data_IF_206324529640
#
_entry.id   IF_206324529640
#
_cell.length_a   1.000
_cell.length_b   1.000
_cell.length_c   1.000
_cell.angle_alpha   90.00
_cell.angle_beta   90.00
_cell.angle_gamma   90.00
#
_symmetry.space_group_name_H-M   'P 1'
#
loop_
_entity.id
_entity.type
_entity.pdbx_description
1 polymer ?
#
# COMPACT_ATOMS: atom_id res chain seq x y z
N UNK A 1 -4.08 28.25 -35.28
CA UNK A 1 -4.47 27.84 -34.39
C UNK A 1 -4.28 26.42 -34.49
N UNK A 2 -3.50 25.52 -33.59
CA UNK A 2 -3.72 25.88 -31.59
C UNK A 2 -5.18 25.14 -31.86
N UNK A 3 -5.45 24.12 -31.13
CA UNK A 3 -5.33 23.36 -30.13
C UNK A 3 -6.14 22.36 -30.11
N UNK A 4 -6.03 21.20 -29.19
CA UNK A 4 -4.94 20.03 -29.35
C UNK A 4 -5.83 18.76 -29.00
N UNK A 5 -5.01 17.66 -28.92
CA UNK A 5 -5.20 16.12 -28.93
C UNK A 5 -5.80 16.01 -27.44
N UNK A 6 -7.17 15.92 -27.25
CA UNK A 6 -7.91 15.57 -26.14
C UNK A 6 -7.90 13.61 -25.94
N UNK A 7 -6.82 13.86 -26.01
CA UNK A 7 -6.87 12.44 -25.16
C UNK A 7 -7.05 12.27 -24.13
N UNK A 8 -8.34 11.90 -23.78
CA UNK A 8 -9.28 11.96 -22.42
C UNK A 8 -7.98 10.25 -21.70
N UNK A 9 -6.83 11.10 -21.07
CA UNK A 9 -6.50 10.10 -20.41
C UNK A 9 -6.81 10.34 -18.82
N UNK A 10 -8.35 9.23 -18.95
CA UNK A 10 -8.81 9.02 -17.57
C UNK A 10 -7.78 8.00 -17.18
N UNK A 11 -7.31 8.78 -16.21
CA UNK A 11 -6.29 8.19 -15.05
C UNK A 11 -7.96 7.32 -14.42
N UNK A 12 -7.61 6.37 -14.51
CA UNK A 12 -9.19 5.18 -13.82
C UNK A 12 -8.41 4.91 -12.89
N UNK A 13 -9.15 6.11 -12.01
CA UNK A 13 -9.09 6.30 -10.70
C UNK A 13 -9.86 4.77 -10.51
N UNK A 14 -8.91 3.36 -9.57
CA UNK A 14 -9.36 2.59 -9.54
C UNK A 14 -10.70 3.19 -8.76
N UNK A 15 -11.83 2.11 -8.82
CA UNK A 15 -12.79 2.47 -8.25
C UNK A 15 -12.49 1.87 -6.86
N UNK A 16 -13.28 2.99 -5.71
CA UNK A 16 -12.81 2.27 -4.55
C UNK A 16 -13.27 1.33 -3.95
N UNK A 17 -14.36 0.18 -4.98
CA UNK A 17 -13.97 -0.90 -4.89
C UNK A 17 -12.93 -1.80 -5.03
N UNK A 18 -12.22 -1.45 -6.07
CA UNK A 18 -10.78 -2.13 -6.85
C UNK A 18 -10.07 -2.16 -6.07
N UNK A 19 -9.43 -0.56 -5.41
CA UNK A 19 -9.04 -0.66 -4.39
C UNK A 19 -9.20 -1.43 -3.10
N UNK A 20 -10.20 -1.31 -2.60
CA UNK A 20 -10.78 -2.30 -1.31
C UNK A 20 -10.34 -3.23 -1.62
N UNK A 21 -10.39 -4.24 -2.89
CA UNK A 21 -10.32 -5.79 -3.01
C UNK A 21 -8.70 -6.08 -3.23
N UNK A 22 -8.20 -4.56 -4.04
CA UNK A 22 -6.71 -5.14 -3.60
C UNK A 22 -6.14 -5.00 -2.85
N UNK A 23 -6.37 -4.16 -1.66
CA UNK A 23 -6.07 -4.05 -0.52
C UNK A 23 -6.01 -4.91 0.26
N UNK A 24 -6.59 -5.85 0.34
CA UNK A 24 -7.59 -6.73 0.73
C UNK A 24 -6.25 -7.90 0.87
N UNK A 25 -6.55 -7.84 -0.69
CA UNK A 25 -5.51 -9.34 -1.06
C UNK A 25 -4.05 -9.49 -1.25
N UNK A 26 -3.10 -7.95 -1.25
CA UNK A 26 -2.25 -7.88 -1.06
C UNK A 26 -2.01 -7.98 0.59
N UNK A 27 -2.93 -7.46 1.81
CA UNK A 27 -2.88 -7.68 2.85
C UNK A 27 -2.72 -9.29 3.55
N UNK A 28 -3.65 -10.04 2.85
CA UNK A 28 -3.54 -11.49 2.90
C UNK A 28 -2.60 -12.08 2.47
N UNK A 29 -1.88 -11.29 1.14
CA UNK A 29 -0.46 -12.42 1.15
C UNK A 29 0.82 -11.66 2.08
N UNK A 30 0.64 -10.55 2.62
CA UNK A 30 1.40 -10.02 3.59
C UNK A 30 1.65 -11.10 4.97
N UNK A 31 0.30 -11.01 5.20
CA UNK A 31 -0.25 -11.92 6.68
C UNK A 31 0.56 -13.22 6.25
N UNK A 32 0.44 -13.69 5.31
CA UNK A 32 0.76 -15.02 4.50
C UNK A 32 2.26 -15.17 4.73
N UNK A 33 3.17 -14.06 4.22
CA UNK A 33 4.19 -13.82 4.20
C UNK A 33 5.07 -14.07 6.02
N UNK A 34 4.65 -13.03 6.69
CA UNK A 34 4.49 -13.39 7.96
C UNK A 34 4.30 -14.36 9.23
N UNK A 35 3.14 -14.72 8.69
CA UNK A 35 3.31 -15.76 9.28
C UNK A 35 4.58 -17.17 8.82
N UNK A 36 4.84 -17.07 7.59
CA UNK A 36 6.02 -18.16 7.30
C UNK A 36 7.05 -17.78 8.10
N UNK A 37 7.44 -16.93 8.29
CA UNK A 37 8.40 -15.72 9.28
C UNK A 37 8.51 -16.44 10.94
N UNK A 38 7.16 -16.35 11.38
CA UNK A 38 7.04 -16.78 12.59
C UNK A 38 7.17 -18.37 12.16
N UNK A 39 6.57 -18.95 11.66
CA UNK A 39 6.75 -20.43 11.77
C UNK A 39 8.63 -20.76 11.54
N UNK A 40 8.81 -19.52 11.39
CA UNK A 40 10.58 -20.57 10.75
C UNK A 40 11.04 -19.66 11.99
N UNK A 41 10.93 -18.59 12.49
CA UNK A 41 11.40 -18.31 13.76
C UNK A 41 11.05 -19.34 15.66
N UNK A 42 9.69 -19.65 15.30
CA UNK A 42 9.55 -20.71 16.45
C UNK A 42 10.31 -21.91 16.15
N UNK A 43 10.63 -22.49 14.84
CA UNK A 43 11.31 -23.63 14.48
C UNK A 43 12.98 -23.47 14.60
N UNK A 44 13.04 -22.25 15.33
CA UNK A 44 14.96 -21.30 15.37
C UNK A 44 15.35 -21.91 13.80
N UNK A 45 14.82 -21.97 13.04
CA UNK A 45 15.34 -21.78 11.43
C UNK A 45 15.30 -20.08 10.64
N UNK A 46 16.29 -19.36 11.95
CA UNK A 46 16.59 -17.92 11.36
C UNK A 46 17.74 -17.66 10.40
N UNK A 47 18.18 -18.57 9.76
CA UNK A 47 19.29 -18.32 9.08
C UNK A 47 19.03 -19.67 7.34
N UNK A 48 20.05 -19.07 6.50
CA UNK A 48 20.22 -20.00 5.60
C UNK A 48 19.16 -19.45 4.80
N UNK A 49 19.28 -20.87 3.42
CA UNK A 49 18.66 -20.41 2.42
C UNK A 49 16.74 -20.65 2.64
N UNK A 50 16.44 -21.11 3.26
CA UNK A 50 14.90 -21.66 3.88
C UNK A 50 14.26 -20.01 4.62
N UNK A 51 15.09 -19.47 5.29
CA UNK A 51 15.16 -18.00 6.23
C UNK A 51 15.29 -17.24 4.90
N UNK A 52 16.30 -17.05 4.00
CA UNK A 52 16.57 -15.75 3.07
C UNK A 52 15.53 -15.88 1.88
N UNK A 53 14.90 -16.94 1.84
CA UNK A 53 13.97 -17.25 0.71
C UNK A 53 12.91 -16.67 1.47
N UNK A 54 12.34 -16.74 2.75
CA UNK A 54 11.03 -16.51 3.76
C UNK A 54 10.74 -15.10 3.68
N UNK A 55 11.93 -14.30 4.18
CA UNK A 55 12.45 -12.84 3.94
C UNK A 55 12.32 -11.96 2.65
N UNK A 56 12.71 -12.93 1.07
CA UNK A 56 12.55 -12.17 0.18
C UNK A 56 11.14 -12.04 -0.08
N UNK A 57 10.02 -13.36 0.24
CA UNK A 57 9.13 -13.51 -0.57
C UNK A 57 8.09 -12.24 0.84
N UNK A 58 8.46 -12.17 2.25
CA UNK A 58 7.99 -10.89 2.76
C UNK A 58 7.90 -9.72 2.63
N UNK A 59 9.44 -9.60 1.61
CA UNK A 59 9.91 -8.16 1.25
C UNK A 59 9.18 -7.75 0.23
N UNK A 60 8.86 -8.81 -0.91
CA UNK A 60 8.03 -8.82 -1.95
C UNK A 60 6.39 -8.22 -1.67
N UNK A 61 6.13 -8.63 -0.52
CA UNK A 61 4.79 -8.73 -0.23
C UNK A 61 4.52 -7.12 0.13
N UNK A 62 5.23 -7.17 1.52
CA UNK A 62 5.36 -5.91 1.52
C UNK A 62 5.57 -4.64 0.28
N UNK A 63 6.17 -5.21 -0.56
CA UNK A 63 6.65 -3.65 -1.12
C UNK A 63 5.72 -3.79 -2.19
N UNK A 64 4.63 -4.76 -2.48
CA UNK A 64 3.39 -4.79 -3.27
C UNK A 64 2.53 -4.03 -2.60
N UNK A 65 2.14 -4.08 -1.21
CA UNK A 65 1.40 -3.40 -0.48
C UNK A 65 1.75 -1.85 -0.54
N UNK A 66 3.03 -1.86 -0.23
CA UNK A 66 3.71 -0.33 -0.30
C UNK A 66 3.30 0.19 -1.53
N UNK A 67 3.24 0.01 -2.86
CA UNK A 67 2.77 0.35 -3.98
C UNK A 67 1.67 0.95 -3.91
N UNK A 68 0.40 0.56 -3.22
CA UNK A 68 -0.91 0.81 -3.39
C UNK A 68 -0.86 1.82 -2.58
N UNK A 69 0.03 2.31 -1.56
CA UNK A 69 -0.46 3.03 -0.41
C UNK A 69 -0.03 4.57 -1.04
N UNK A 70 0.66 4.40 -1.61
CA UNK A 70 1.60 5.50 -2.20
C UNK A 70 -0.06 6.93 -3.03
N UNK A 71 -1.16 6.42 -3.07
CA UNK A 71 -2.53 7.26 -2.75
C UNK A 71 -2.71 7.81 -1.81
N UNK A 72 -2.30 7.57 -0.44
CA UNK A 72 -2.89 8.16 0.73
C UNK A 72 -1.05 9.71 1.14
N UNK A 73 -1.47 10.51 0.22
CA UNK A 73 -0.63 11.89 1.29
C UNK A 73 -1.38 11.31 2.77
N UNK A 74 -0.09 10.87 3.41
CA UNK A 74 -0.51 11.14 4.67
C UNK A 74 1.11 12.01 5.02
N UNK A 75 0.21 13.42 4.81
CA UNK A 75 1.44 14.58 4.95
C UNK A 75 2.18 14.14 6.39
N UNK A 76 3.62 14.13 5.99
CA UNK A 76 3.75 13.50 7.61
C UNK A 76 3.92 14.54 8.79
N UNK A 77 3.46 15.70 8.68
CA UNK A 77 3.27 16.78 9.54
C UNK A 77 2.45 17.92 9.58
N UNK A 78 1.43 18.21 9.96
CA UNK A 78 0.06 19.06 9.95
C UNK A 78 0.28 19.46 11.02
N UNK A 79 1.67 19.26 11.89
CA UNK A 79 1.39 19.72 13.90
C UNK A 79 2.44 20.82 13.76
N UNK A 80 3.83 20.82 12.97
CA UNK A 80 4.76 21.42 13.00
C UNK A 80 4.23 23.22 12.33
N UNK A 81 3.31 23.28 11.31
CA UNK A 81 3.00 24.07 10.68
C UNK A 81 1.81 24.99 10.57
N UNK A 82 1.22 25.17 11.87
CA UNK A 82 0.38 25.45 12.77
C UNK A 82 -0.82 26.12 11.60
N UNK A 83 -1.13 25.02 10.34
CA UNK A 83 -2.17 24.81 9.55
C UNK A 83 -3.24 24.13 9.76
N UNK A 84 -4.50 24.86 9.60
CA UNK A 84 -5.48 24.06 10.33
C UNK A 84 -5.74 22.87 9.70
N UNK A 85 -6.45 22.07 10.90
CA UNK A 85 -6.77 20.48 10.21
C UNK A 85 -7.96 20.91 8.78
N UNK A 86 -7.61 20.62 8.31
CA UNK A 86 -8.32 20.70 6.78
C UNK A 86 -9.41 19.10 7.25
N UNK A 87 -10.36 19.47 7.98
CA UNK A 87 -11.31 18.33 8.64
C UNK A 87 -11.91 17.83 7.61
N UNK A 88 -12.24 16.74 7.11
CA UNK A 88 -12.51 15.73 6.72
C UNK A 88 -14.41 16.04 6.39
N UNK A 89 -14.59 17.24 5.82
CA UNK A 89 -15.56 17.59 5.40
C UNK A 89 -16.60 16.65 4.34
N UNK A 90 -16.85 15.68 4.44
CA UNK A 90 -17.62 15.15 3.52
C UNK A 90 -18.83 14.95 4.58
N UNK A 91 -19.88 16.33 4.17
CA UNK A 91 -20.88 16.93 4.36
C UNK A 91 -21.57 17.38 2.66
N UNK A 92 -22.87 17.20 2.44
CA UNK A 92 -23.72 17.63 1.62
C UNK A 92 -23.02 17.52 0.18
N UNK A 93 -23.64 16.73 -0.83
CA UNK A 93 -25.49 17.16 -1.04
C UNK A 93 -25.36 16.00 -1.74
#
# INVERSE_FOLDING_TARGET
MLLPLNYNMRAIMPSSDDFRFNAHHLLVDLDAATNNLMMLVVSHEVKGSRWDEAVSRHKQAYAAWASILTGIQTDPLPVLDGRPVEGNSSTAK
#
